data_IF_695202589029
#
_entry.id   IF_695202589029
#
_cell.length_a   1.000
_cell.length_b   1.000
_cell.length_c   1.000
_cell.angle_alpha   90.00
_cell.angle_beta   90.00
_cell.angle_gamma   90.00
#
_symmetry.space_group_name_H-M   'P 1'
#
loop_
_entity.id
_entity.type
_entity.pdbx_description
1 polymer ?
#
# COMPACT_ATOMS: atom_id res chain seq x y z
N UNK A 1 -8.29 -20.22 -17.24
CA UNK A 1 -8.54 -18.85 -16.87
C UNK A 1 -9.32 -18.78 -16.03
N UNK A 2 -9.76 -18.41 -14.54
CA UNK A 2 -10.63 -18.37 -13.72
C UNK A 2 -12.19 -17.70 -13.98
N UNK A 3 -13.17 -17.91 -14.09
CA UNK A 3 -14.07 -16.77 -13.88
C UNK A 3 -14.27 -15.43 -13.21
N UNK A 4 -13.80 -16.08 -11.91
CA UNK A 4 -13.58 -15.42 -10.49
C UNK A 4 -12.68 -14.02 -11.16
N UNK A 5 -11.65 -14.42 -11.68
CA UNK A 5 -10.58 -12.83 -12.19
C UNK A 5 -11.19 -12.64 -13.75
N UNK A 6 -12.31 -12.56 -14.43
CA UNK A 6 -12.84 -11.69 -15.17
C UNK A 6 -13.33 -10.93 -14.25
N UNK A 7 -14.60 -11.53 -13.47
CA UNK A 7 -15.64 -10.80 -12.39
C UNK A 7 -14.79 -10.05 -11.62
N UNK A 8 -14.11 -10.42 -11.08
CA UNK A 8 -13.15 -8.88 -9.85
C UNK A 8 -12.91 -8.46 -10.77
N UNK A 9 -11.85 -7.99 -11.66
CA UNK A 9 -11.22 -7.47 -12.57
C UNK A 9 -12.41 -6.20 -13.00
N UNK A 10 -13.56 -6.57 -13.40
CA UNK A 10 -14.54 -6.04 -14.22
C UNK A 10 -15.30 -5.57 -12.49
N UNK A 11 -15.84 -5.80 -11.34
CA UNK A 11 -16.08 -5.03 -10.39
C UNK A 11 -14.89 -4.24 -9.80
N UNK A 12 -13.91 -4.42 -9.96
CA UNK A 12 -12.73 -3.41 -9.68
C UNK A 12 -12.58 -2.10 -10.49
N UNK A 13 -12.47 -2.78 -11.21
CA UNK A 13 -13.00 -1.39 -12.47
C UNK A 13 -14.32 -0.30 -12.32
N UNK A 14 -15.28 -1.42 -12.67
CA UNK A 14 -16.54 -0.78 -12.22
C UNK A 14 -16.72 0.33 -10.94
N UNK A 15 -15.74 -0.12 -9.84
CA UNK A 15 -16.06 0.30 -8.39
C UNK A 15 -15.15 1.59 -8.65
N UNK A 16 -13.23 1.89 -9.81
CA UNK A 16 -13.24 2.80 -9.65
C UNK A 16 -13.61 3.71 -10.39
N UNK A 17 -14.60 3.86 -11.28
CA UNK A 17 -15.08 4.53 -11.84
C UNK A 17 -16.96 4.95 -11.59
N UNK A 18 -16.48 4.40 -10.21
CA UNK A 18 -18.25 5.06 -9.55
C UNK A 18 -17.81 6.02 -8.07
N UNK A 19 -17.20 6.80 -8.13
CA UNK A 19 -17.13 7.96 -7.47
C UNK A 19 -18.55 8.69 -7.58
N UNK A 20 -19.18 9.97 -6.82
CA UNK A 20 -19.73 10.62 -7.41
C UNK A 20 -20.12 11.69 -8.35
N UNK A 21 -18.81 11.78 -8.46
CA UNK A 21 -18.62 12.78 -10.39
C UNK A 21 -18.79 11.40 -11.27
N UNK A 22 -18.79 10.36 -11.32
CA UNK A 22 -18.62 8.88 -12.38
C UNK A 22 -19.93 8.74 -12.34
N UNK A 23 -19.95 6.82 -12.18
CA UNK A 23 -20.90 6.76 -12.52
C UNK A 23 -22.01 6.12 -11.15
N UNK A 24 -21.49 6.93 -9.99
CA UNK A 24 -22.12 7.33 -9.09
C UNK A 24 -22.75 5.91 -8.16
N UNK A 25 -24.20 6.13 -7.67
CA UNK A 25 -24.65 5.32 -6.80
C UNK A 25 -25.16 3.91 -7.87
N UNK A 26 -25.47 3.92 -8.72
CA UNK A 26 -26.21 2.87 -9.75
C UNK A 26 -24.60 1.99 -10.00
N UNK A 27 -23.33 2.82 -10.69
CA UNK A 27 -22.35 1.57 -10.47
C UNK A 27 -21.31 1.33 -9.26
N UNK A 28 -21.56 1.83 -8.34
CA UNK A 28 -21.66 0.84 -7.37
C UNK A 28 -22.39 0.05 -6.83
N UNK A 29 -23.65 -0.01 -7.05
CA UNK A 29 -24.90 -1.20 -6.93
C UNK A 29 -23.90 -2.30 -7.96
N UNK A 30 -23.70 -1.90 -9.44
CA UNK A 30 -23.40 -2.63 -9.97
C UNK A 30 -21.88 -3.68 -10.07
N UNK A 31 -21.17 -2.41 -9.68
CA UNK A 31 -19.63 -3.43 -8.81
C UNK A 31 -19.52 -4.36 -7.91
N UNK A 32 -21.15 -3.86 -6.90
CA UNK A 32 -21.20 -5.64 -5.61
C UNK A 32 -21.88 -6.18 -5.97
N UNK A 33 -22.66 -6.15 -7.21
CA UNK A 33 -23.04 -7.42 -7.88
C UNK A 33 -21.88 -8.38 -8.70
N UNK A 34 -21.10 -7.19 -9.47
CA UNK A 34 -19.97 -7.51 -10.17
C UNK A 34 -19.45 -8.84 -9.11
N UNK A 35 -18.77 -8.24 -7.88
CA UNK A 35 -17.90 -8.75 -6.63
C UNK A 35 -18.73 -9.81 -6.13
N UNK A 36 -19.87 -10.14 -5.99
CA UNK A 36 -20.54 -11.05 -5.20
C UNK A 36 -20.66 -12.37 -6.64
N UNK A 37 -20.55 -12.02 -7.22
CA UNK A 37 -20.11 -13.13 -8.36
C UNK A 37 -19.12 -13.97 -8.75
N UNK A 38 -17.73 -12.59 -8.34
CA UNK A 38 -16.69 -13.15 -8.24
C UNK A 38 -16.49 -13.93 -7.08
N UNK A 39 -16.54 -13.45 -5.80
CA UNK A 39 -16.25 -14.00 -4.24
C UNK A 39 -17.23 -15.57 -4.78
N UNK A 40 -18.23 -15.50 -5.59
CA UNK A 40 -19.14 -17.03 -5.47
C UNK A 40 -18.58 -18.22 -6.39
N UNK A 41 -18.14 -17.58 -7.61
CA UNK A 41 -17.28 -18.05 -8.14
C UNK A 41 -15.53 -18.93 -7.89
N UNK A 42 -15.18 -17.80 -6.78
CA UNK A 42 -13.74 -18.25 -6.36
C UNK A 42 -13.65 -19.59 -5.41
N UNK A 43 -14.95 -18.84 -4.40
CA UNK A 43 -15.41 -20.41 -3.69
C UNK A 43 -15.45 -21.17 -4.47
N UNK A 44 -16.59 -21.35 -5.18
CA UNK A 44 -16.89 -22.88 -6.19
C UNK A 44 -15.44 -23.32 -6.19
N UNK A 45 -14.26 -22.36 -6.90
CA UNK A 45 -12.75 -23.05 -7.77
C UNK A 45 -11.89 -23.37 -6.31
N UNK A 46 -12.29 -22.72 -5.25
CA UNK A 46 -11.59 -23.15 -4.56
C UNK A 46 -11.89 -24.10 -3.65
N UNK A 47 -13.09 -24.74 -3.58
CA UNK A 47 -14.22 -26.06 -2.67
C UNK A 47 -14.00 -27.33 -3.65
N UNK A 48 -14.06 -27.11 -4.89
CA UNK A 48 -13.89 -27.84 -5.85
C UNK A 48 -12.30 -28.37 -6.12
N UNK A 49 -11.55 -27.77 -5.62
CA UNK A 49 -10.19 -27.30 -5.80
C UNK A 49 -9.23 -27.18 -6.84
N UNK A 50 -10.22 -26.34 -7.73
CA UNK A 50 -9.17 -25.53 -9.14
C UNK A 50 -8.57 -24.25 -8.76
N UNK A 51 -7.19 -25.00 -8.00
CA UNK A 51 -6.98 -23.47 -7.65
C UNK A 51 -5.57 -23.26 -8.21
N UNK A 52 -5.18 -22.23 -9.14
CA UNK A 52 -4.19 -21.68 -10.20
C UNK A 52 -3.56 -20.66 -9.48
N UNK A 53 -3.09 -19.79 -10.68
CA UNK A 53 -2.40 -18.88 -10.39
C UNK A 53 -3.34 -17.71 -10.39
N UNK A 54 -4.24 -18.37 -11.58
CA UNK A 54 -5.29 -16.84 -11.72
C UNK A 54 -6.82 -16.56 -10.73
N UNK A 55 -6.51 -18.08 -9.79
CA UNK A 55 -7.70 -17.99 -8.70
C UNK A 55 -6.85 -16.66 -7.88
N UNK A 56 -5.65 -16.93 -7.14
CA UNK A 56 -4.94 -16.04 -6.85
C UNK A 56 -4.88 -14.63 -6.87
N UNK A 57 -5.03 -14.51 -8.53
CA UNK A 57 -5.02 -13.41 -9.03
C UNK A 57 -6.34 -12.41 -8.80
N UNK A 58 -7.26 -13.23 -8.73
CA UNK A 58 -8.93 -13.30 -8.55
C UNK A 58 -9.41 -12.60 -6.96
N UNK A 59 -8.45 -13.47 -5.79
CA UNK A 59 -8.60 -13.38 -4.72
C UNK A 59 -7.76 -11.98 -4.32
N UNK A 60 -6.74 -11.40 -4.69
CA UNK A 60 -5.83 -10.37 -5.07
C UNK A 60 -6.89 -9.11 -4.90
N UNK A 61 -7.41 -9.34 -6.10
CA UNK A 61 -8.40 -8.39 -7.01
C UNK A 61 -9.92 -8.20 -6.15
N UNK A 62 -9.92 -9.02 -5.91
CA UNK A 62 -11.00 -8.90 -4.38
C UNK A 62 -10.78 -8.26 -2.96
N UNK A 63 -9.41 -8.51 -3.05
CA UNK A 63 -8.82 -8.04 -0.87
C UNK A 63 -8.71 -5.86 -1.19
N UNK A 64 -8.32 -6.24 -2.92
CA UNK A 64 -7.99 -4.36 -3.31
C UNK A 64 -9.94 -4.11 -3.45
N UNK A 65 -10.79 -4.49 -3.52
CA UNK A 65 -12.12 -3.92 -3.64
C UNK A 65 -12.70 -3.85 -2.54
N UNK A 66 -12.17 -4.89 -1.27
CA UNK A 66 -12.87 -5.07 0.10
C UNK A 66 -11.84 -4.11 0.60
N UNK A 67 -10.87 -3.99 0.56
CA UNK A 67 -9.97 -2.70 0.83
C UNK A 67 -9.95 -1.23 0.93
N UNK A 68 -11.05 -0.73 -0.20
CA UNK A 68 -12.34 0.38 -0.55
C UNK A 68 -13.08 1.20 -0.58
N UNK A 69 -12.96 1.91 -0.27
CA UNK A 69 -14.54 2.20 0.11
C UNK A 69 -15.58 2.39 -0.70
N UNK A 70 -16.84 1.42 -0.15
CA UNK A 70 -17.50 1.18 -0.96
C UNK A 70 -18.84 0.67 0.25
N UNK A 71 -20.28 0.87 -0.73
CA UNK A 71 -21.20 0.68 0.43
C UNK A 71 -21.34 -0.10 1.05
N UNK A 72 -21.04 -1.33 0.72
CA UNK A 72 -21.24 -2.30 1.83
C UNK A 72 -20.20 -2.86 2.47
N UNK A 73 -19.20 -1.81 2.38
CA UNK A 73 -17.91 -2.32 3.32
C UNK A 73 -18.14 -2.50 4.63
N UNK A 74 -17.34 -3.79 4.90
CA UNK A 74 -17.32 -4.01 6.89
C UNK A 74 -16.06 -4.54 6.79
N UNK A 75 -15.31 -4.77 7.94
CA UNK A 75 -13.98 -4.93 8.54
C UNK A 75 -14.16 -6.63 8.86
N UNK A 76 -15.46 -7.09 8.34
CA UNK A 76 -15.26 -8.65 8.67
C UNK A 76 -15.40 -8.96 7.00
N UNK A 77 -15.48 -8.51 6.00
CA UNK A 77 -15.87 -8.91 4.30
C UNK A 77 -13.96 -8.97 4.00
N UNK A 78 -13.38 -7.57 4.53
CA UNK A 78 -12.03 -7.36 4.42
C UNK A 78 -10.99 -8.38 4.91
N UNK A 79 -11.24 -8.42 6.60
CA UNK A 79 -11.03 -9.30 6.89
C UNK A 79 -10.39 -11.02 6.03
N UNK A 80 -12.22 -10.97 5.65
CA UNK A 80 -12.10 -12.54 5.04
C UNK A 80 -11.54 -12.56 3.91
N UNK A 81 -11.26 -11.40 2.99
CA UNK A 81 -11.11 -11.33 1.63
C UNK A 81 -9.65 -11.50 1.45
N UNK A 82 -8.95 -10.74 2.67
CA UNK A 82 -7.34 -11.35 3.08
C UNK A 82 -7.30 -12.69 3.23
N UNK A 83 -8.00 -13.36 4.24
CA UNK A 83 -7.95 -14.38 4.38
C UNK A 83 -8.02 -15.91 3.29
N UNK A 84 -8.73 -15.54 2.23
CA UNK A 84 -8.77 -16.60 1.27
C UNK A 84 -7.42 -15.94 0.32
N UNK A 85 -7.22 -14.69 0.13
CA UNK A 85 -5.50 -14.65 -0.65
C UNK A 85 -4.76 -15.06 0.01
N UNK A 86 -4.35 -15.44 1.61
CA UNK A 86 -3.30 -15.95 1.98
C UNK A 86 -3.25 -17.42 1.79
N UNK A 87 -4.53 -18.25 2.13
CA UNK A 87 -4.85 -19.40 1.82
C UNK A 87 -4.95 -20.22 0.84
N UNK A 88 -4.61 -19.42 -0.68
CA UNK A 88 -4.75 -19.57 -1.84
C UNK A 88 -3.58 -19.17 -2.48
N UNK A 89 -2.69 -18.09 -2.06
CA UNK A 89 -0.76 -18.23 -2.10
C UNK A 89 -0.54 -19.33 -1.27
N UNK A 90 -1.08 -19.10 0.14
CA UNK A 90 -0.14 -20.79 0.91
C UNK A 90 -0.22 -21.98 0.17
N UNK A 91 -1.52 -22.34 -0.31
CA UNK A 91 -1.76 -23.57 -0.69
C UNK A 91 -0.99 -23.84 -2.14
N UNK A 92 -0.82 -22.54 -2.93
CA UNK A 92 0.16 -22.95 -4.20
C UNK A 92 1.59 -22.57 -3.75
N UNK A 93 2.35 -22.21 -2.81
CA UNK A 93 3.62 -22.35 -2.43
C UNK A 93 3.98 -20.59 -3.02
N UNK A 94 3.27 -20.00 -3.61
CA UNK A 94 4.30 -18.63 -4.03
C UNK A 94 5.07 -18.02 -3.70
N UNK A 95 4.85 -18.05 -2.49
CA UNK A 95 6.20 -17.10 -1.47
C UNK A 95 7.33 -18.08 -1.31
N UNK A 96 7.48 -19.34 -1.68
CA UNK A 96 8.78 -19.98 -1.95
C UNK A 96 8.55 -20.34 -3.43
N UNK A 97 8.65 -19.48 -4.40
CA UNK A 97 8.95 -19.73 -5.53
C UNK A 97 9.82 -19.74 -5.75
N UNK A 98 11.20 -19.44 -5.78
CA UNK A 98 12.64 -19.26 -5.93
C UNK A 98 13.63 -19.88 -4.39
N UNK A 99 12.85 -20.59 -3.72
CA UNK A 99 13.36 -21.54 -2.57
C UNK A 99 15.13 -21.97 -3.04
N UNK A 100 15.30 -22.57 -4.29
CA UNK A 100 15.95 -23.16 -5.37
C UNK A 100 17.17 -22.03 -5.99
N UNK A 101 17.03 -20.78 -6.00
CA UNK A 101 17.41 -19.84 -6.60
C UNK A 101 18.54 -19.13 -5.59
N UNK A 102 20.19 -19.53 -5.25
CA UNK A 102 21.02 -18.71 -4.46
C UNK A 102 20.69 -17.45 -4.33
N UNK A 103 20.77 -16.78 -4.77
CA UNK A 103 20.69 -15.11 -4.74
C UNK A 103 18.94 -14.88 -3.78
N UNK A 104 18.15 -15.50 -3.83
CA UNK A 104 17.10 -15.34 -3.06
C UNK A 104 17.37 -15.13 -1.66
N UNK A 105 16.59 -13.75 -1.30
CA UNK A 105 16.79 -13.63 -0.05
C UNK A 105 16.03 -14.96 0.83
N UNK A 106 16.14 -14.93 2.24
CA UNK A 106 15.59 -15.63 3.18
C UNK A 106 15.23 -15.39 4.57
N UNK A 107 14.57 -15.21 5.36
CA UNK A 107 14.57 -14.80 6.72
C UNK A 107 14.31 -15.51 7.50
N UNK A 108 14.31 -15.13 8.27
CA UNK A 108 13.84 -15.43 9.96
C UNK A 108 13.07 -15.32 10.73
N UNK A 109 12.26 -15.96 11.58
CA UNK A 109 10.79 -15.53 12.22
C UNK A 109 10.77 -14.62 13.17
N UNK A 110 11.98 -14.77 13.62
CA UNK A 110 12.99 -13.83 15.05
C UNK A 110 13.65 -12.67 15.20
N UNK A 111 14.31 -13.13 14.10
CA UNK A 111 14.96 -11.72 13.31
C UNK A 111 14.83 -10.58 12.39
N UNK A 112 15.74 -9.68 12.84
CA UNK A 112 14.82 -8.41 11.65
C UNK A 112 14.94 -9.11 10.49
N UNK A 113 14.68 -9.01 9.51
CA UNK A 113 14.57 -8.84 8.14
C UNK A 113 15.13 -8.16 7.38
N UNK A 114 16.90 -9.21 7.43
CA UNK A 114 17.94 -8.00 6.80
C UNK A 114 18.13 -8.39 5.63
N UNK A 115 19.01 -7.44 4.24
CA UNK A 115 19.32 -7.81 2.99
C UNK A 115 20.80 -6.68 2.94
N UNK A 116 21.42 -7.83 3.11
CA UNK A 116 23.40 -7.82 2.82
C UNK A 116 23.36 -6.19 1.74
N UNK A 117 23.56 -5.11 2.46
CA UNK A 117 23.86 -3.69 1.70
C UNK A 117 24.64 -4.31 0.25
N UNK A 118 24.88 -4.12 -0.70
CA UNK A 118 25.21 -4.67 -1.79
C UNK A 118 26.58 -3.25 -2.47
N UNK A 119 27.08 -3.02 -2.53
CA UNK A 119 27.87 -2.02 -2.61
C UNK A 119 27.88 -1.44 -4.06
N UNK A 120 27.44 0.46 -3.87
CA UNK A 120 27.33 0.75 -4.91
C UNK A 120 27.93 0.76 -6.04
N UNK A 121 27.53 0.94 -7.69
CA UNK A 121 28.62 0.43 -8.78
C UNK A 121 29.34 2.05 -9.12
N UNK A 122 30.34 2.12 -8.64
CA UNK A 122 31.35 3.63 -8.85
C UNK A 122 30.67 4.15 -10.21
N UNK A 123 30.46 5.14 -10.03
CA UNK A 123 30.37 6.21 -11.26
C UNK A 123 29.00 6.53 -12.02
N UNK A 124 28.24 5.80 -11.35
CA UNK A 124 26.60 6.06 -11.68
C UNK A 124 25.44 6.72 -10.91
N UNK A 125 25.59 8.02 -11.34
CA UNK A 125 24.44 8.51 -10.73
C UNK A 125 22.98 9.42 -11.11
N UNK A 126 22.96 8.31 -11.80
CA UNK A 126 20.84 8.00 -12.63
C UNK A 126 21.07 6.15 -12.20
N UNK A 127 19.52 6.35 -11.21
CA UNK A 127 18.77 5.33 -11.02
C UNK A 127 18.02 4.23 -12.72
N UNK A 128 18.34 3.45 -12.43
CA UNK A 128 17.58 2.38 -13.37
C UNK A 128 16.43 2.19 -13.17
N UNK A 129 16.04 2.52 -12.92
CA UNK A 129 14.08 2.59 -11.82
C UNK A 129 13.60 3.58 -13.43
N UNK A 130 13.61 2.89 -14.76
CA UNK A 130 12.70 3.81 -15.62
C UNK A 130 11.59 3.08 -15.82
N UNK A 131 10.63 3.25 -16.03
CA UNK A 131 9.15 2.30 -16.88
C UNK A 131 9.76 2.66 -18.58
N UNK A 132 10.08 1.58 -19.26
CA UNK A 132 10.43 2.20 -20.68
C UNK A 132 9.37 1.85 -21.39
N UNK A 133 8.02 2.13 -21.01
CA UNK A 133 7.13 1.91 -21.66
C UNK A 133 6.49 3.26 -21.16
N UNK A 134 6.95 4.27 -22.09
CA UNK A 134 6.05 5.66 -22.16
C UNK A 134 4.66 5.19 -23.33
N UNK A 135 3.42 4.76 -22.80
CA UNK A 135 2.27 4.64 -23.75
C UNK A 135 2.28 5.53 -24.60
N UNK A 136 2.20 5.65 -26.06
CA UNK A 136 2.32 6.55 -27.13
C UNK A 136 1.23 7.47 -27.31
N UNK A 137 1.89 8.58 -26.28
CA UNK A 137 0.94 10.07 -26.16
C UNK A 137 -0.81 9.57 -25.81
N UNK A 138 -0.91 8.83 -25.18
CA UNK A 138 -2.21 8.18 -25.03
C UNK A 138 -2.53 9.03 -23.54
N UNK A 139 -2.99 9.64 -22.45
CA UNK A 139 -3.79 10.13 -21.27
C UNK A 139 -3.41 9.63 -20.56
N UNK A 140 -2.71 10.19 -20.06
CA UNK A 140 -1.49 10.22 -18.46
C UNK A 140 -2.38 10.23 -17.40
N UNK A 141 -3.79 10.17 -17.48
CA UNK A 141 -4.63 9.69 -16.59
C UNK A 141 -5.35 8.57 -16.16
N UNK A 142 -4.68 7.64 -17.55
CA UNK A 142 -5.45 6.96 -17.39
C UNK A 142 -5.47 5.44 -16.55
N UNK A 143 -3.77 5.43 -16.16
CA UNK A 143 -3.01 4.63 -15.22
C UNK A 143 -1.67 4.81 -14.91
N UNK A 144 -1.41 5.43 -13.81
CA UNK A 144 -0.23 6.25 -13.31
C UNK A 144 0.47 5.34 -12.50
N UNK A 145 -0.09 4.25 -12.01
CA UNK A 145 0.04 3.34 -10.63
C UNK A 145 1.33 2.14 -11.68
N UNK A 146 0.92 1.86 -13.12
CA UNK A 146 1.61 0.78 -14.21
C UNK A 146 2.82 1.66 -14.37
N UNK A 147 3.00 3.24 -14.61
CA UNK A 147 4.41 3.40 -14.82
C UNK A 147 5.57 3.48 -13.53
N UNK A 148 5.05 2.98 -12.60
CA UNK A 148 5.53 2.40 -10.99
C UNK A 148 5.88 1.41 -11.09
N UNK A 149 5.54 0.44 -11.86
CA UNK A 149 5.88 -1.18 -11.87
C UNK A 149 7.13 -1.59 -12.52
N UNK A 150 7.93 -2.46 -12.25
CA UNK A 150 9.27 -3.11 -13.14
C UNK A 150 8.57 -3.52 -14.51
N UNK A 151 9.19 -3.02 -15.29
CA UNK A 151 9.21 -3.51 -16.96
C UNK A 151 9.14 -5.13 -17.43
N UNK A 152 8.80 -5.35 -18.27
CA UNK A 152 8.88 -6.84 -18.68
C UNK A 152 9.74 -7.26 -19.80
N UNK A 153 10.83 -7.96 -19.56
CA UNK A 153 11.81 -8.16 -20.74
C UNK A 153 11.40 -9.20 -21.67
N UNK A 154 11.78 -8.47 -22.92
CA UNK A 154 10.72 -8.98 -24.83
C UNK A 154 11.28 -10.46 -24.91
N UNK A 155 12.62 -10.52 -24.38
CA UNK A 155 13.29 -11.78 -24.36
C UNK A 155 12.55 -13.38 -24.09
N UNK A 156 11.72 -12.68 -22.49
CA UNK A 156 11.17 -14.09 -21.25
C UNK A 156 10.75 -14.73 -22.32
N UNK A 157 9.98 -16.09 -21.87
CA UNK A 157 9.47 -17.05 -22.73
C UNK A 157 8.16 -16.82 -21.68
N UNK A 158 7.32 -17.76 -22.08
CA UNK A 158 5.78 -17.24 -21.34
C UNK A 158 5.95 -18.13 -19.73
N UNK A 159 6.72 -18.74 -19.75
CA UNK A 159 6.98 -19.18 -18.70
C UNK A 159 7.46 -18.83 -17.12
N UNK A 160 8.45 -17.64 -18.05
CA UNK A 160 9.42 -16.97 -17.00
C UNK A 160 8.38 -15.54 -16.69
N UNK A 161 7.78 -15.09 -17.89
CA UNK A 161 6.74 -14.53 -18.15
C UNK A 161 5.53 -14.54 -16.38
N UNK A 162 5.13 -15.90 -16.74
CA UNK A 162 4.11 -16.26 -15.41
C UNK A 162 5.02 -16.54 -14.36
N UNK A 163 6.35 -16.72 -13.85
CA UNK A 163 7.09 -16.76 -12.61
C UNK A 163 7.03 -15.28 -12.39
N UNK A 164 7.11 -14.51 -12.56
CA UNK A 164 7.55 -12.99 -12.71
C UNK A 164 5.90 -12.60 -12.30
N UNK A 165 4.72 -13.14 -13.23
CA UNK A 165 3.37 -12.43 -12.46
C UNK A 165 3.38 -12.98 -11.16
N UNK A 166 3.59 -13.85 -10.64
CA UNK A 166 3.86 -14.79 -9.67
C UNK A 166 4.65 -14.00 -8.11
N UNK A 167 5.63 -13.72 -8.77
CA UNK A 167 6.80 -12.99 -7.61
C UNK A 167 5.29 -11.47 -6.93
N UNK A 168 5.00 -11.01 -8.48
CA UNK A 168 4.42 -9.48 -8.21
C UNK A 168 3.21 -9.62 -7.79
N UNK A 169 2.34 -10.40 -7.95
CA UNK A 169 1.08 -10.87 -6.80
C UNK A 169 1.59 -11.10 -5.68
N UNK A 170 2.51 -11.93 -5.37
CA UNK A 170 2.41 -11.99 -3.50
C UNK A 170 3.61 -10.99 -3.09
N UNK A 171 3.96 -10.23 -4.00
CA UNK A 171 4.59 -8.75 -3.32
C UNK A 171 3.57 -7.48 -3.66
N UNK A 172 3.14 -7.83 -4.17
CA UNK A 172 1.13 -6.94 -3.81
C UNK A 172 0.04 -7.25 -2.83
N UNK A 173 0.22 -8.83 -3.01
CA UNK A 173 -0.62 -9.06 -1.56
C UNK A 173 0.37 -8.60 -0.10
N UNK A 174 1.23 -8.80 -0.08
CA UNK A 174 2.51 -7.83 0.77
C UNK A 174 1.49 -6.33 1.27
N UNK A 175 1.80 -6.02 0.22
CA UNK A 175 1.27 -4.65 0.25
C UNK A 175 -0.18 -4.27 1.18
N UNK A 176 -0.92 -5.10 0.46
CA UNK A 176 -2.87 -4.97 1.15
C UNK A 176 -2.76 -5.40 2.56
N UNK A 177 -1.58 -6.34 2.83
CA UNK A 177 -1.48 -7.16 4.34
C UNK A 177 -0.34 -6.50 5.32
N UNK A 178 0.46 -5.77 4.60
CA UNK A 178 1.32 -4.56 5.31
C UNK A 178 0.32 -3.46 5.58
N UNK A 179 -0.54 -2.58 4.80
CA UNK A 179 -1.40 -1.73 4.91
C UNK A 179 -2.82 -1.81 6.41
N UNK A 180 -2.76 -3.59 6.27
CA UNK A 180 -3.84 -3.46 7.38
C UNK A 180 -3.33 -4.17 8.62
N UNK A 181 -1.77 -4.50 9.03
CA UNK A 181 -1.23 -4.27 10.14
C UNK A 181 -1.12 -2.92 10.09
N UNK A 182 -1.09 -1.92 9.09
CA UNK A 182 -0.41 -0.89 9.47
C UNK A 182 -2.10 0.05 9.93
N UNK A 183 -3.13 -0.32 9.71
CA UNK A 183 -4.39 0.24 9.93
C UNK A 183 -5.14 -0.42 11.67
N UNK A 184 -4.42 -1.41 11.92
CA UNK A 184 -4.20 -1.90 13.29
C UNK A 184 -3.61 -1.35 14.14
N UNK A 185 -2.45 -1.25 13.76
CA UNK A 185 -1.05 -0.54 14.52
C UNK A 185 -2.22 0.96 14.97
N UNK A 186 -2.20 1.23 14.02
CA UNK A 186 -2.91 3.10 14.45
C UNK A 186 -4.23 3.38 15.13
N UNK A 187 -5.04 2.17 14.83
CA UNK A 187 -6.41 1.62 15.63
C UNK A 187 -6.19 0.80 17.04
N UNK A 188 -5.07 0.73 17.12
CA UNK A 188 -5.11 -0.29 18.71
C UNK A 188 -5.42 -1.37 18.83
N UNK A 189 -5.56 -2.08 16.93
CA UNK A 189 -6.74 -3.60 17.08
C UNK A 189 -5.57 -4.74 16.67
N UNK A 190 -5.93 -5.64 17.03
CA UNK A 190 -5.20 -6.94 16.16
C UNK A 190 -5.23 -7.60 15.00
N UNK A 191 -4.03 -7.70 14.23
CA UNK A 191 -3.73 -7.82 13.26
C UNK A 191 -4.31 -9.67 12.91
N UNK A 192 -4.43 -9.61 11.72
CA UNK A 192 -5.33 -11.11 11.36
C UNK A 192 -3.77 -11.80 11.19
N UNK A 193 -3.89 -12.91 11.78
CA UNK A 193 -2.76 -14.22 12.15
C UNK A 193 -3.06 -14.92 10.42
N UNK A 194 -1.48 -13.91 9.33
CA UNK A 194 -1.33 -14.60 7.71
C UNK A 194 -0.36 -15.61 8.34
N UNK A 195 -0.33 -16.65 6.65
CA UNK A 195 1.05 -16.22 6.49
C UNK A 195 2.31 -15.38 5.82
N UNK A 196 1.94 -14.47 5.36
CA UNK A 196 1.61 -13.32 4.41
C UNK A 196 2.58 -12.32 5.62
N UNK A 197 2.04 -12.51 6.72
CA UNK A 197 2.96 -11.70 7.69
C UNK A 197 4.05 -12.38 8.53
N UNK A 198 4.73 -13.35 7.86
CA UNK A 198 5.67 -14.00 8.88
C UNK A 198 6.83 -13.82 7.59
N UNK A 199 8.06 -12.64 7.92
CA UNK A 199 9.02 -13.16 6.61
C UNK A 199 9.73 -14.38 6.50
N UNK A 200 9.89 -15.34 8.02
CA UNK A 200 10.15 -16.60 7.13
C UNK A 200 9.80 -17.32 6.04
N UNK A 201 8.34 -16.97 5.60
CA UNK A 201 7.76 -17.51 5.10
C UNK A 201 8.01 -17.34 3.14
N UNK A 202 9.23 -16.59 3.85
CA UNK A 202 9.65 -15.56 1.78
C UNK A 202 10.91 -15.95 1.19
N UNK A 203 10.67 -16.92 0.02
CA UNK A 203 11.82 -17.03 -0.22
C UNK A 203 11.48 -17.17 -1.97
N UNK A 204 11.12 -15.48 -2.11
CA UNK A 204 10.83 -14.67 -3.26
C UNK A 204 11.77 -14.10 -3.54
N UNK A 205 12.45 -13.87 -5.26
CA UNK A 205 12.79 -12.82 -5.50
C UNK A 205 12.09 -11.50 -5.62
N UNK A 206 12.98 -9.96 -5.05
CA UNK A 206 11.92 -8.90 -5.54
C UNK A 206 11.79 -8.54 -6.76
N UNK A 207 10.28 -7.94 -6.98
CA UNK A 207 9.86 -7.44 -7.81
C UNK A 207 11.01 -6.44 -8.70
N UNK A 208 10.90 -7.20 -10.27
CA UNK A 208 11.96 -6.49 -11.14
C UNK A 208 13.87 -7.38 -10.82
N UNK A 209 13.70 -8.09 -9.87
CA UNK A 209 15.25 -8.52 -9.54
C UNK A 209 16.21 -9.20 -10.73
N UNK A 210 14.50 -10.27 -11.44
CA UNK A 210 14.95 -11.16 -12.61
C UNK A 210 15.50 -10.31 -13.64
N UNK A 211 14.45 -9.06 -13.96
CA UNK A 211 14.88 -7.72 -14.40
C UNK A 211 16.40 -7.07 -14.70
N UNK A 212 16.50 -6.83 -13.51
CA UNK A 212 17.75 -6.37 -13.25
C UNK A 212 19.29 -6.93 -13.70
N UNK A 213 18.96 -8.57 -13.36
CA UNK A 213 20.32 -9.26 -13.64
C UNK A 213 20.14 -9.53 -15.14
N UNK A 214 19.00 -9.33 -16.21
CA UNK A 214 19.70 -10.15 -17.28
C UNK A 214 19.86 -8.63 -18.27
N UNK A 215 19.86 -7.71 -17.50
CA UNK A 215 20.54 -5.84 -18.25
C UNK A 215 21.93 -6.08 -18.73
N UNK A 216 22.58 -5.86 -19.52
CA UNK A 216 24.19 -5.96 -19.58
C UNK A 216 25.10 -4.80 -18.40
N UNK A 217 23.93 -3.87 -18.19
CA UNK A 217 25.01 -3.11 -17.25
C UNK A 217 23.97 -2.55 -16.22
N UNK A 218 23.07 -3.33 -15.15
CA UNK A 218 22.53 -2.82 -14.21
C UNK A 218 23.11 -1.47 -13.46
N UNK A 219 21.98 -0.21 -13.55
CA UNK A 219 22.31 0.76 -13.18
C UNK A 219 22.24 1.17 -11.62
N UNK A 220 21.71 -0.07 -11.06
CA UNK A 220 21.77 -0.48 -9.04
C UNK A 220 22.10 -2.18 -8.99
N UNK A 221 22.47 -2.74 -8.20
CA UNK A 221 21.93 -4.10 -7.31
C UNK A 221 20.51 -4.16 -7.81
N UNK A 222 20.64 -5.27 -7.47
CA UNK A 222 19.10 -5.24 -7.84
C UNK A 222 18.19 -5.56 -6.59
N UNK A 223 18.72 -5.99 -5.48
CA UNK A 223 18.08 -5.54 -4.32
C UNK A 223 18.04 -4.07 -3.53
N UNK A 224 18.88 -3.30 -4.17
CA UNK A 224 18.59 -2.46 -4.11
C UNK A 224 17.78 -0.95 -5.10
N UNK A 225 16.61 -2.00 -5.94
CA UNK A 225 15.76 -0.97 -6.79
C UNK A 225 14.62 -0.45 -5.63
N UNK A 226 13.89 0.36 -6.12
CA UNK A 226 12.71 0.88 -5.28
C UNK A 226 11.67 -0.04 -5.29
N UNK A 227 11.96 -0.71 -5.59
CA UNK A 227 10.83 -1.94 -5.48
C UNK A 227 11.21 -2.90 -3.96
N UNK A 228 12.41 -3.54 -4.40
CA UNK A 228 12.93 -4.56 -3.19
C UNK A 228 12.73 -3.78 -1.94
N UNK A 229 13.60 -2.34 -1.95
CA UNK A 229 13.08 -1.46 -0.86
C UNK A 229 12.23 -1.60 -0.55
N UNK A 230 11.29 -0.71 -1.13
CA UNK A 230 9.57 -1.36 -0.67
C UNK A 230 9.07 -2.48 -0.35
N UNK A 231 9.65 -3.25 -1.11
CA UNK A 231 9.46 -5.09 -0.10
C UNK A 231 9.74 -4.97 0.98
N UNK A 232 11.39 -4.78 1.28
CA UNK A 232 11.99 -4.99 2.40
C UNK A 232 11.24 -3.91 3.49
N UNK A 233 10.43 -2.69 3.30
CA UNK A 233 10.18 -1.89 4.35
C UNK A 233 9.38 -2.13 5.18
N UNK A 234 8.15 -2.58 4.00
CA UNK A 234 7.14 -3.46 4.80
C UNK A 234 7.80 -4.94 5.42
N UNK A 235 7.77 -5.41 5.09
CA UNK A 235 8.73 -6.74 5.69
C UNK A 235 9.71 -6.18 7.17
N UNK A 236 9.81 -5.35 7.10
CA UNK A 236 10.82 -4.49 8.22
C UNK A 236 9.62 -4.35 9.06
N UNK A 237 8.26 -3.56 9.01
CA UNK A 237 7.23 -3.04 9.70
C UNK A 237 6.44 -4.04 10.09
N UNK A 238 6.20 -5.18 9.51
CA UNK A 238 5.42 -6.43 10.14
C UNK A 238 6.70 -6.84 10.96
N UNK A 239 7.41 -7.27 10.86
CA UNK A 239 8.31 -7.66 11.92
C UNK A 239 8.45 -7.14 13.26
N UNK A 240 8.54 -5.14 12.99
CA UNK A 240 8.18 -4.44 14.19
C UNK A 240 7.29 -4.66 15.10
N UNK A 241 6.21 -4.56 14.11
CA UNK A 241 4.56 -5.08 14.63
C UNK A 241 4.72 -6.57 15.52
N UNK A 242 5.13 -7.53 14.47
CA UNK A 242 4.54 -8.63 15.66
C UNK A 242 5.97 -8.76 16.71
N UNK A 243 7.15 -8.28 17.14
CA UNK A 243 8.08 -8.05 17.93
C UNK A 243 7.23 -6.99 19.00
N UNK A 244 6.20 -5.95 18.47
CA UNK A 244 6.40 -5.27 19.90
C UNK A 244 5.11 -5.90 20.52
N UNK A 245 4.62 -7.04 19.99
CA UNK A 245 3.83 -7.86 20.75
C UNK A 245 4.31 -9.20 21.09
N UNK A 246 5.07 -9.46 20.75
CA UNK A 246 5.64 -10.68 21.79
C UNK A 246 6.47 -10.53 23.17
N UNK A 247 5.75 -11.83 23.68
CA UNK A 247 6.18 -11.85 25.46
C UNK A 247 7.75 -12.64 25.02
N UNK A 248 8.45 -11.15 24.84
CA UNK A 248 10.31 -11.06 25.03
C UNK A 248 10.60 -10.10 25.94
N UNK A 249 11.72 -10.84 26.68
CA UNK A 249 12.61 -9.98 27.23
C UNK A 249 12.69 -8.51 27.12
N UNK A 250 12.95 -7.61 27.93
CA UNK A 250 13.10 -6.06 27.52
C UNK A 250 14.48 -6.27 26.48
N UNK A 251 15.48 -7.09 26.69
CA UNK A 251 16.43 -6.95 26.40
C UNK A 251 16.80 -7.51 24.96
N UNK A 252 16.06 -8.63 24.88
CA UNK A 252 15.90 -9.28 23.26
C UNK A 252 14.81 -7.91 22.48
N UNK A 253 13.84 -7.42 23.06
CA UNK A 253 13.34 -6.04 22.61
C UNK A 253 14.43 -5.27 21.77
N UNK A 254 15.09 -4.59 22.91
CA UNK A 254 16.06 -3.73 22.63
C UNK A 254 17.17 -4.25 21.88
N UNK A 255 17.68 -5.37 21.64
CA UNK A 255 18.73 -5.60 20.43
C UNK A 255 17.81 -6.04 19.02
N UNK A 256 16.56 -5.96 18.82
CA UNK A 256 16.04 -6.39 17.47
C UNK A 256 15.47 -4.72 17.76
N UNK A 257 15.47 -3.64 18.33
CA UNK A 257 14.56 -2.52 17.90
C UNK A 257 16.01 -1.88 16.99
N UNK A 258 17.71 -2.01 18.30
CA UNK A 258 18.65 -1.83 17.35
C UNK A 258 19.02 -1.77 16.01
N UNK A 259 18.90 -3.41 15.88
CA UNK A 259 19.03 -4.12 14.38
C UNK A 259 17.85 -3.15 13.78
N UNK A 260 16.56 -3.32 13.77
CA UNK A 260 15.50 -2.62 13.13
C UNK A 260 15.99 -1.19 12.71
N UNK A 261 16.33 -0.90 13.59
CA UNK A 261 16.77 0.59 13.42
C UNK A 261 17.86 0.82 12.54
N UNK A 262 18.64 0.40 12.10
CA UNK A 262 19.80 0.02 11.26
C UNK A 262 19.39 -0.53 9.58
N UNK A 263 18.72 -1.29 9.81
CA UNK A 263 18.23 -1.76 8.28
C UNK A 263 16.86 -0.64 8.11
N UNK A 264 16.60 0.20 8.73
CA UNK A 264 15.59 1.23 8.55
C UNK A 264 16.52 2.34 7.85
N UNK A 265 17.52 2.85 8.71
CA UNK A 265 18.62 3.51 7.93
C UNK A 265 18.97 3.16 6.53
N UNK A 266 19.55 1.83 6.74
CA UNK A 266 20.58 1.06 5.20
C UNK A 266 19.04 1.24 4.00
N UNK A 267 17.81 1.13 4.40
CA UNK A 267 16.67 1.41 3.56
C UNK A 267 16.85 3.08 2.79
N UNK A 268 16.43 3.32 4.01
CA UNK A 268 16.17 5.28 4.00
C UNK A 268 17.44 5.51 3.44
N UNK A 269 18.49 5.96 3.71
CA UNK A 269 19.70 6.05 2.74
C UNK A 269 19.88 5.32 1.22
N UNK A 270 19.37 4.19 1.07
CA UNK A 270 19.26 3.47 -0.26
C UNK A 270 18.24 4.35 -1.09
N UNK A 271 17.40 5.10 -0.34
CA UNK A 271 15.95 5.33 -1.42
C UNK A 271 16.19 7.09 -1.16
N UNK A 272 16.96 7.45 -0.57
CA UNK A 272 17.60 8.89 -0.90
C UNK A 272 18.59 8.95 -1.98
N UNK A 273 19.41 7.52 -2.06
CA UNK A 273 20.28 7.55 -3.51
C UNK A 273 19.08 7.66 -5.08
N UNK A 274 18.10 7.72 -4.65
CA UNK A 274 17.36 7.26 -6.32
C UNK A 274 16.35 8.76 -6.04
N UNK A 275 17.13 9.12 -7.95
CA UNK A 275 16.30 10.29 -8.07
C UNK A 275 14.98 9.73 -8.62
N UNK A 276 14.77 8.67 -9.35
CA UNK A 276 13.12 8.29 -10.02
C UNK A 276 12.17 8.70 -9.62
N UNK A 277 11.43 9.46 -10.25
CA UNK A 277 10.14 10.19 -9.66
C UNK A 277 9.28 8.87 -9.85
N UNK A 278 9.86 7.70 -9.63
CA UNK A 278 8.51 6.58 -9.07
C UNK A 278 8.19 6.46 -7.55
N UNK A 279 9.33 6.98 -6.75
CA UNK A 279 8.53 7.31 -5.32
C UNK A 279 7.72 8.03 -5.24
N UNK A 280 7.20 9.42 -6.13
CA UNK A 280 6.59 10.17 -5.71
C UNK A 280 5.22 10.16 -6.71
N UNK A 281 4.65 9.22 -7.17
CA UNK A 281 4.38 8.41 -8.37
C UNK A 281 3.42 7.39 -7.54
N UNK A 282 4.45 6.29 -6.50
CA UNK A 282 3.99 5.27 -6.12
C UNK A 282 3.74 5.56 -4.57
N UNK A 283 2.55 6.92 -4.34
CA UNK A 283 2.13 6.91 -2.82
C UNK A 283 2.11 5.91 -2.03
N UNK A 284 2.18 5.80 -1.01
CA UNK A 284 2.54 4.71 -0.24
C UNK A 284 3.04 2.91 0.10
N UNK A 285 4.53 3.09 -0.39
CA UNK A 285 5.04 1.84 -0.26
C UNK A 285 6.09 1.41 0.54
N UNK A 286 7.03 2.45 0.65
CA UNK A 286 8.28 2.18 1.10
C UNK A 286 8.29 3.57 2.62
N UNK A 287 9.19 4.41 2.58
CA UNK A 287 8.79 5.46 3.68
C UNK A 287 7.76 5.63 4.81
N UNK A 288 6.83 5.32 4.89
CA UNK A 288 5.92 5.38 5.95
C UNK A 288 6.00 3.83 6.28
N UNK A 289 6.74 2.69 6.16
CA UNK A 289 7.11 1.65 6.73
C UNK A 289 8.24 1.84 8.03
N UNK A 290 8.80 2.60 7.15
CA UNK A 290 10.45 3.26 7.67
C UNK A 290 10.16 4.11 9.32
N UNK A 291 8.99 4.30 9.86
CA UNK A 291 8.67 5.16 10.59
C UNK A 291 9.46 4.78 12.09
N UNK A 292 9.96 5.99 12.79
CA UNK A 292 10.81 5.49 14.02
C UNK A 292 10.65 7.06 14.65
N UNK A 293 10.19 6.72 16.18
CA UNK A 293 10.02 7.62 17.26
C UNK A 293 10.97 8.88 17.16
N UNK A 294 12.29 8.38 17.24
CA UNK A 294 13.68 9.74 17.09
C UNK A 294 13.06 10.49 15.89
N UNK A 295 12.90 9.63 14.75
CA UNK A 295 12.85 10.60 13.02
C UNK A 295 11.20 10.68 13.87
N UNK A 296 10.25 10.89 14.47
CA UNK A 296 8.90 11.52 14.33
C UNK A 296 9.07 12.74 13.55
N UNK A 297 9.41 14.03 13.67
CA UNK A 297 9.50 15.31 13.71
C UNK A 297 10.24 15.35 12.27
N UNK A 298 11.06 14.66 11.29
CA UNK A 298 11.76 14.30 10.20
C UNK A 298 10.26 13.52 9.02
N UNK A 299 9.46 12.39 9.80
CA UNK A 299 8.80 12.08 9.21
C UNK A 299 7.28 12.79 9.02
N UNK A 300 7.08 14.03 10.25
CA UNK A 300 6.09 15.06 10.29
C UNK A 300 5.90 15.97 9.03
N UNK A 301 7.14 15.84 9.04
CA UNK A 301 7.90 17.09 7.98
C UNK A 301 7.67 16.99 6.57
N UNK A 302 7.83 15.55 6.30
CA UNK A 302 7.80 14.77 4.98
C UNK A 302 6.41 14.75 4.43
N UNK A 303 5.33 14.48 5.83
CA UNK A 303 4.21 13.65 5.44
C UNK A 303 3.32 15.13 5.08
N UNK A 304 3.85 16.81 5.98
CA UNK A 304 3.42 17.76 5.30
C UNK A 304 3.47 17.99 4.00
N UNK A 305 5.10 17.35 3.25
CA UNK A 305 5.34 17.58 2.37
C UNK A 305 4.19 16.96 1.27
N UNK A 306 4.23 16.09 1.48
CA UNK A 306 2.68 14.89 1.12
C UNK A 306 1.82 15.28 0.77
N UNK A 307 1.08 16.10 1.87
CA UNK A 307 -0.11 16.72 2.00
C UNK A 307 -0.38 18.58 1.25
N UNK A 308 0.59 18.92 1.62
CA UNK A 308 1.21 19.89 0.58
C UNK A 308 1.22 19.75 -0.88
N UNK A 309 1.39 18.79 -1.49
CA UNK A 309 1.69 18.04 -3.15
C UNK A 309 0.03 17.65 -3.19
N UNK A 310 -0.53 17.33 -2.16
CA UNK A 310 -1.82 16.64 -2.84
C UNK A 310 -2.80 17.81 -2.83
N UNK A 311 -2.79 18.80 -2.19
CA UNK A 311 -3.35 19.69 -1.96
C UNK A 311 -3.02 20.57 -3.04
N UNK A 312 -1.81 20.72 -3.41
CA UNK A 312 -1.80 21.73 -4.39
C UNK A 312 -2.07 21.05 -6.08
N UNK A 313 -1.88 19.62 -5.96
CA UNK A 313 -2.42 18.35 -7.17
C UNK A 313 -4.19 18.79 -7.08
N UNK A 314 -4.98 19.05 -6.10
CA UNK A 314 -6.28 19.27 -5.83
C UNK A 314 -6.82 21.15 -6.08
N UNK A 315 -5.91 22.28 -6.08
CA UNK A 315 -6.05 23.08 -6.34
C UNK A 315 -6.13 23.88 -7.81
N UNK A 316 -5.47 22.57 -8.15
CA UNK A 316 -4.73 22.99 -9.99
C UNK A 316 -5.73 22.77 -10.79
N UNK A 317 -6.87 21.70 -10.22
CA UNK A 317 -7.82 20.74 -10.86
C UNK A 317 -8.80 21.83 -11.96
N UNK A 318 -8.64 22.10 -13.15
CA UNK A 318 -9.46 22.08 -14.16
C UNK A 318 -10.29 20.66 -14.32
N UNK A 319 -11.64 20.97 -15.48
CA UNK A 319 -11.90 20.03 -15.44
C UNK A 319 -11.72 18.63 -15.49
N UNK A 320 -10.59 18.45 -16.40
CA UNK A 320 -9.91 16.99 -17.06
C UNK A 320 -9.38 16.37 -16.14
N UNK A 321 -8.81 16.65 -14.62
CA UNK A 321 -7.72 16.45 -14.10
C UNK A 321 -7.74 15.86 -12.49
N UNK A 322 -9.34 15.75 -12.03
CA UNK A 322 -10.20 15.69 -10.99
C UNK A 322 -10.22 13.92 -10.94
N UNK A 323 -9.46 13.18 -12.20
CA UNK A 323 -9.80 11.59 -12.40
C UNK A 323 -8.79 11.08 -11.46
N UNK A 324 -7.27 11.65 -10.67
CA UNK A 324 -6.39 11.11 -9.76
C UNK A 324 -7.05 10.25 -8.61
N UNK A 325 -8.19 10.76 -7.93
CA UNK A 325 -9.03 10.91 -6.42
C UNK A 325 -9.82 10.08 -6.78
N UNK A 326 -10.79 10.41 -7.90
CA UNK A 326 -12.58 10.30 -8.23
C UNK A 326 -11.73 8.56 -8.88
N UNK A 327 -10.83 7.76 -9.00
CA UNK A 327 -10.75 6.56 -9.12
C UNK A 327 -10.01 6.15 -8.47
N UNK A 328 -9.71 5.97 -7.08
CA UNK A 328 -9.00 5.58 -6.33
C UNK A 328 -9.58 5.14 -4.65
N UNK A 329 -10.78 4.61 -4.50
CA UNK A 329 -11.70 4.78 -3.25
C UNK A 329 -10.73 3.85 -2.36
N UNK A 330 -9.59 3.59 -2.33
CA UNK A 330 -9.06 2.61 -1.71
C UNK A 330 -7.93 3.93 -0.60
N UNK A 331 -7.85 4.82 -0.90
CA UNK A 331 -6.32 6.11 -0.20
C UNK A 331 -7.36 6.69 0.61
N UNK A 332 -8.70 6.68 1.18
CA UNK A 332 -9.12 7.50 2.34
C UNK A 332 -8.69 6.95 3.63
N UNK A 333 -8.42 5.23 3.38
CA UNK A 333 -7.86 4.94 4.84
C UNK A 333 -6.53 5.58 5.28
N UNK A 334 -5.99 5.19 4.16
CA UNK A 334 -4.47 5.59 4.30
C UNK A 334 -4.35 7.40 4.92
N UNK A 335 -5.09 7.80 4.64
CA UNK A 335 -5.33 9.52 4.69
C UNK A 335 -5.89 9.05 6.35
N UNK A 336 -6.54 8.84 6.69
CA UNK A 336 -7.22 8.12 8.09
C UNK A 336 -6.00 8.03 8.93
N UNK A 337 -5.62 6.70 8.76
CA UNK A 337 -4.04 6.00 9.48
C UNK A 337 -3.51 7.41 9.45
N UNK A 338 -3.27 7.91 8.63
CA UNK A 338 -1.93 9.29 8.73
C UNK A 338 -2.20 9.89 9.79
N UNK A 339 -4.04 10.51 9.83
CA UNK A 339 -4.59 11.27 10.91
C UNK A 339 -4.29 10.65 12.42
N UNK A 340 -4.47 9.29 12.39
CA UNK A 340 -4.41 8.84 13.94
C UNK A 340 -2.93 8.15 14.32
N UNK A 341 -2.09 8.20 13.64
CA UNK A 341 -0.49 8.02 13.77
C UNK A 341 -0.15 9.25 14.63
N UNK A 342 -0.76 10.23 13.88
CA UNK A 342 -0.17 11.90 14.18
C UNK A 342 -0.67 12.00 15.43
N UNK A 343 -2.35 11.68 16.09
CA UNK A 343 -3.14 11.67 16.95
C UNK A 343 -2.20 11.08 18.12
N UNK A 344 -2.07 9.50 17.63
CA UNK A 344 -1.07 8.61 18.64
C UNK A 344 0.32 9.52 19.10
N UNK A 345 1.07 10.20 18.20
CA UNK A 345 2.09 10.79 18.56
C UNK A 345 2.08 12.08 19.25
N UNK A 346 1.08 12.95 19.19
CA UNK A 346 0.78 14.13 19.70
C UNK A 346 0.20 13.42 21.39
N UNK A 347 -0.83 12.47 21.64
CA UNK A 347 -1.01 12.09 22.79
C UNK A 347 0.17 11.31 23.54
N UNK A 348 1.25 10.92 23.02
CA UNK A 348 2.66 10.44 22.98
C UNK A 348 3.48 11.47 24.09
N UNK A 349 3.50 12.81 23.17
CA UNK A 349 4.47 14.33 23.56
C UNK A 349 3.49 15.36 22.91
N UNK A 350 3.14 16.08 23.69
CA UNK A 350 2.42 17.08 23.55
C UNK A 350 2.89 18.16 23.30
N UNK A 351 4.40 18.40 22.89
CA UNK A 351 5.71 19.02 22.62
C UNK A 351 4.94 19.10 20.86
N UNK A 352 4.71 17.76 20.28
CA UNK A 352 4.90 17.61 19.14
C UNK A 352 3.52 18.26 18.13
N UNK A 353 3.37 19.64 18.18
CA UNK A 353 1.81 20.74 18.11
C UNK A 353 2.01 20.14 16.40
N UNK A 354 3.53 20.22 15.46
CA UNK A 354 3.83 19.40 14.42
C UNK A 354 2.30 18.57 14.02
N UNK A 355 2.47 17.52 14.57
CA UNK A 355 1.08 16.33 14.08
C UNK A 355 -0.08 16.70 14.31
N UNK A 356 -0.13 17.50 15.02
CA UNK A 356 -1.65 18.61 14.71
C UNK A 356 -2.00 18.99 13.23
N UNK A 357 -0.96 20.29 13.19
CA UNK A 357 -0.47 20.76 11.80
C UNK A 357 -0.77 19.42 10.20
N UNK A 358 -0.45 18.54 10.62
CA UNK A 358 -0.60 17.47 9.82
C UNK A 358 -2.10 17.03 9.51
N UNK A 359 -2.47 16.67 10.77
CA UNK A 359 -3.91 16.54 11.40
C UNK A 359 -4.94 17.48 9.90
N UNK A 360 -4.59 18.75 10.30
CA UNK A 360 -5.47 19.47 9.92
C UNK A 360 -4.91 19.39 7.71
N UNK A 361 -3.85 19.15 7.69
CA UNK A 361 -3.52 19.60 6.18
C UNK A 361 -4.11 18.06 5.52
N UNK A 362 -4.23 16.88 6.47
CA UNK A 362 -5.20 15.56 5.89
C UNK A 362 -6.50 15.87 6.09
N UNK A 363 -6.89 16.52 6.50
CA UNK A 363 -8.50 16.80 6.57
C UNK A 363 -9.20 16.63 5.27
N UNK A 364 -8.70 18.15 4.44
CA UNK A 364 -9.77 18.53 2.89
C UNK A 364 -9.09 17.09 2.06
N UNK A 365 -8.22 16.40 1.81
CA UNK A 365 -8.30 15.32 0.96
C UNK A 365 -9.29 13.94 1.87
N UNK A 366 -9.36 14.01 2.72
CA UNK A 366 -10.33 13.04 3.47
C UNK A 366 -11.70 13.49 3.28
N UNK A 367 -12.35 14.84 3.27
CA UNK A 367 -13.22 15.09 3.18
C UNK A 367 -13.81 15.18 1.17
N UNK A 368 -12.84 15.52 0.58
CA UNK A 368 -13.12 15.24 -0.55
C UNK A 368 -13.33 13.88 -1.37
N UNK A 369 -12.29 12.26 -0.40
CA UNK A 369 -12.39 11.40 -0.97
C UNK A 369 -13.82 10.70 -0.25
N UNK A 370 -14.42 11.38 0.73
CA UNK A 370 -15.48 10.97 1.73
C UNK A 370 -16.65 11.40 0.99
N UNK A 371 -16.73 12.59 0.11
CA UNK A 371 -17.87 13.49 -0.71
C UNK A 371 -17.95 12.35 -1.70
N UNK A 372 -16.68 11.89 -2.42
CA UNK A 372 -16.86 11.00 -3.70
C UNK A 372 -17.15 9.48 -3.80
N UNK A 373 -16.64 9.02 -1.97
CA UNK A 373 -16.78 7.87 -2.20
C UNK A 373 -17.84 7.23 -0.41
N UNK A 374 -18.79 7.41 -0.73
CA UNK A 374 -20.19 7.53 0.72
C UNK A 374 -20.20 6.05 1.03
N UNK A 375 -19.51 5.54 1.86
CA UNK A 375 -18.58 4.81 2.82
C UNK A 375 -19.35 4.71 4.24
N UNK A 376 -20.55 4.13 4.92
CA UNK A 376 -21.00 4.48 6.22
C UNK A 376 -19.75 4.35 7.24
N UNK A 377 -18.75 3.19 7.28
CA UNK A 377 -17.40 2.54 7.65
C UNK A 377 -16.83 3.87 8.06
N UNK A 378 -16.55 4.54 6.52
CA UNK A 378 -15.33 5.46 6.68
C UNK A 378 -15.81 6.70 7.24
N UNK A 379 -16.95 7.01 6.82
CA UNK A 379 -17.81 8.25 7.90
C UNK A 379 -17.77 8.36 9.57
N UNK A 380 -18.29 7.31 10.17
CA UNK A 380 -18.32 7.13 11.05
C UNK A 380 -16.96 7.25 11.77
N UNK A 381 -15.74 6.54 11.07
CA UNK A 381 -14.58 6.66 11.87
C UNK A 381 -13.95 8.06 11.42
N UNK A 382 -13.98 8.22 10.65
CA UNK A 382 -13.66 10.19 10.12
C UNK A 382 -13.92 10.79 11.02
N UNK A 383 -15.20 10.95 11.56
CA UNK A 383 -16.51 11.39 13.05
C UNK A 383 -15.71 11.55 14.29
N UNK A 384 -15.14 10.30 14.54
CA UNK A 384 -14.23 9.81 15.23
C UNK A 384 -13.08 10.51 15.59
N UNK A 385 -12.10 10.64 14.59
CA UNK A 385 -11.08 11.15 14.24
C UNK A 385 -10.69 12.30 14.70
N UNK A 386 -11.69 12.97 13.71
CA UNK A 386 -12.28 14.78 13.90
C UNK A 386 -12.91 15.09 15.39
N UNK A 387 -13.11 14.85 16.25
CA UNK A 387 -13.67 14.75 17.41
C UNK A 387 -12.39 14.39 18.30
N UNK A 388 -11.59 13.80 17.74
CA UNK A 388 -9.96 14.10 18.48
C UNK A 388 -9.22 14.90 18.45
N UNK A 389 -9.29 15.00 17.31
CA UNK A 389 -8.29 16.42 16.62
C UNK A 389 -8.92 17.39 17.35
N UNK A 390 -10.10 17.60 17.18
CA UNK A 390 -11.15 18.66 17.75
C UNK A 390 -10.55 18.73 19.51
N UNK A 391 -10.80 17.26 20.17
CA UNK A 391 -10.06 17.72 21.62
C UNK A 391 -8.51 18.20 21.63
N UNK A 392 -7.80 17.63 20.90
CA UNK A 392 -6.24 18.14 21.01
C UNK A 392 -5.67 19.26 20.55
N UNK A 393 -6.52 19.51 19.62
CA UNK A 393 -6.61 21.08 19.11
C UNK A 393 -6.83 22.64 20.47
N UNK A 394 -7.81 21.92 20.98
CA UNK A 394 -8.37 22.73 22.39
C UNK A 394 -7.14 22.74 23.25
N UNK A 395 -6.95 21.38 23.10
CA UNK A 395 -5.85 21.22 24.48
C UNK A 395 -4.24 22.11 24.26
N UNK A 396 -3.74 22.23 22.78
CA UNK A 396 -2.54 22.26 22.31
C UNK A 396 -3.26 24.10 22.30
N UNK A 397 -4.33 24.91 22.46
CA UNK A 397 -4.43 26.46 22.43
C UNK A 397 -4.64 26.44 20.83
N UNK A 398 -4.58 25.27 19.85
CA UNK A 398 -4.77 25.40 18.40
C UNK A 398 -6.31 25.87 18.14
N UNK A 399 -6.33 26.61 16.85
CA UNK A 399 -7.94 26.31 16.28
C UNK A 399 -8.46 25.03 16.05
N UNK A 400 -9.43 25.03 16.29
CA UNK A 400 -10.14 23.47 15.65
C UNK A 400 -10.60 23.33 14.50
N UNK A 401 -10.73 22.29 13.91
CA UNK A 401 -10.84 22.05 12.66
C UNK A 401 -12.36 22.48 12.41
N UNK A 402 -12.54 23.07 10.98
CA UNK A 402 -13.63 23.46 10.83
C UNK A 402 -14.93 22.33 10.19
N UNK A 403 -15.94 22.26 10.80
CA UNK A 403 -16.63 21.50 10.35
C UNK A 403 -16.61 19.90 8.97
N UNK A 404 -16.82 19.46 8.88
CA UNK A 404 -16.50 18.54 7.39
C UNK A 404 -17.26 18.68 6.32
N UNK A 405 -16.43 19.06 4.85
CA UNK A 405 -17.75 19.67 4.05
C UNK A 405 -17.32 18.53 2.95
N UNK A 406 -18.25 17.83 2.97
CA UNK A 406 -18.74 16.36 2.08
C UNK A 406 -19.03 17.30 1.06
N UNK A 407 -18.88 18.53 -0.06
CA UNK A 407 -19.48 18.82 -1.09
C UNK A 407 -18.07 18.07 -1.89
N UNK A 408 -18.94 17.24 -2.62
CA UNK A 408 -18.35 16.82 -3.99
C UNK A 408 -17.89 17.81 -4.56
N UNK A 409 -16.94 17.87 -5.67
CA UNK A 409 -16.52 18.84 -6.60
C UNK A 409 -17.78 18.60 -7.72
N UNK A 410 -18.13 19.34 -7.95
CA UNK A 410 -19.30 19.80 -9.02
C UNK A 410 -18.69 19.25 -10.53
N UNK A 411 -19.42 17.95 -10.71
CA UNK A 411 -19.24 18.01 -12.26
C UNK A 411 -19.95 19.22 -13.24
N UNK A 412 -18.97 20.38 -13.54
CA UNK A 412 -19.79 21.07 -14.49
C UNK A 412 -19.86 20.06 -15.47
N UNK A 413 -21.42 19.99 -16.30
CA UNK A 413 -21.49 19.00 -17.11
C UNK A 413 -20.93 18.79 -18.34
N UNK A 414 -21.01 17.88 -18.83
CA UNK A 414 -20.98 17.15 -19.98
C UNK A 414 -20.12 17.95 -21.43
#
# INVERSE_FOLDING_TARGET
MQPSLVLAGLALATLMRSSEIGLGQSGRLQALELRNAAQASLQSSYESGWIDTTLAQAALILALFEASAHPDHTAERAATSLLYLDWIIKRLNLTRLDEHDPETSTFTQTAVPVVPRQSPIPGQANCGCTPSYRLPSGDISTSPIWNCAPDWDPRWSLADVRREESRRLCWSALTLVAAHTADCAAFGRKPLDLELIKPSNYALLFPGEILSRTQPAPLHPPKESVWALYSRSMLLWISCIEQSRAETSDGEKAEFAMQAWMEASVIEDALNFHACHIEQASLFVGRDYIFNRKKAIDWLKYQIGVANRVKATLNVLTEGQTQILSNRPFYVWWFMGQIAISLSLWSFDNSLTQALELCHAFLKPVDILTALWPCAVQRARYADLRAKLTDACVAAGMTPPLPADFVAPLSTSL
#
